data_IF_577658417467
#
_entry.id   IF_577658417467
#
_cell.length_a   1.000
_cell.length_b   1.000
_cell.length_c   1.000
_cell.angle_alpha   90.00
_cell.angle_beta   90.00
_cell.angle_gamma   90.00
#
_symmetry.space_group_name_H-M   'P 1'
#
loop_
_entity.id
_entity.type
_entity.pdbx_description
1 polymer ?
#
# COMPACT_ATOMS: atom_id res chain seq x y z
N UNK A 1 2.74 24.80 -22.97
CA UNK A 1 3.01 24.23 -21.23
C UNK A 1 3.65 22.95 -21.50
N UNK A 2 4.80 22.65 -21.06
CA UNK A 2 5.51 21.39 -21.10
C UNK A 2 4.70 20.65 -20.17
N UNK A 3 4.61 18.67 -20.45
CA UNK A 3 4.01 17.99 -19.59
C UNK A 3 4.79 17.82 -18.41
N UNK A 4 6.20 18.26 -18.02
CA UNK A 4 6.93 18.85 -16.74
C UNK A 4 6.20 19.24 -16.06
N UNK A 5 5.95 20.67 -16.42
CA UNK A 5 5.56 21.68 -15.37
C UNK A 5 4.39 21.19 -14.66
N UNK A 6 3.36 20.22 -14.75
CA UNK A 6 2.69 20.03 -14.57
C UNK A 6 2.88 18.65 -12.77
N UNK A 7 3.75 18.00 -12.90
CA UNK A 7 4.07 17.12 -12.27
C UNK A 7 4.25 17.41 -10.36
N UNK A 8 4.46 18.46 -10.12
CA UNK A 8 5.14 18.95 -8.49
C UNK A 8 4.22 18.61 -7.71
N UNK A 9 3.06 19.64 -7.67
CA UNK A 9 1.75 19.72 -7.20
C UNK A 9 0.37 18.76 -7.45
N UNK A 10 0.98 18.19 -8.45
CA UNK A 10 -0.19 17.56 -9.46
C UNK A 10 -0.32 16.30 -9.82
N UNK A 11 -0.28 15.42 -8.51
CA UNK A 11 -0.84 14.11 -8.16
C UNK A 11 -1.87 13.80 -7.35
N UNK A 12 -2.62 15.07 -6.91
CA UNK A 12 -3.57 15.18 -5.90
C UNK A 12 -4.90 14.39 -6.84
N UNK A 13 -4.68 14.78 -8.10
CA UNK A 13 -5.94 14.08 -9.03
C UNK A 13 -5.88 12.86 -8.91
N UNK A 14 -4.97 11.80 -8.24
CA UNK A 14 -5.12 10.47 -8.17
C UNK A 14 -6.43 10.12 -7.02
N UNK A 15 -6.31 10.82 -6.20
CA UNK A 15 -7.63 10.91 -5.29
C UNK A 15 -8.74 10.13 -5.42
N UNK A 16 -9.36 10.77 -6.55
CA UNK A 16 -10.39 10.46 -7.30
C UNK A 16 -10.95 8.98 -7.96
N UNK A 17 -9.31 8.76 -8.39
CA UNK A 17 -9.44 7.36 -9.27
C UNK A 17 -8.75 6.30 -8.14
N UNK A 18 -8.12 6.74 -7.29
CA UNK A 18 -8.48 5.79 -5.93
C UNK A 18 -9.54 5.09 -5.36
N UNK A 19 -10.51 6.15 -5.34
CA UNK A 19 -11.89 6.06 -4.82
C UNK A 19 -12.61 4.91 -5.78
N UNK A 20 -12.43 5.38 -7.30
CA UNK A 20 -12.80 4.79 -8.11
C UNK A 20 -12.10 2.98 -8.48
N UNK A 21 -10.79 3.28 -7.73
CA UNK A 21 -10.36 1.38 -7.74
C UNK A 21 -10.71 0.93 -6.95
N UNK A 22 -11.24 1.38 -5.64
CA UNK A 22 -11.69 0.58 -4.12
C UNK A 22 -12.93 0.11 -4.70
N UNK A 23 -14.22 1.11 -5.30
CA UNK A 23 -14.97 0.96 -5.67
C UNK A 23 -15.65 -0.34 -6.56
N UNK A 24 -14.67 -0.71 -7.32
CA UNK A 24 -14.46 -1.55 -8.21
C UNK A 24 -14.27 -2.80 -7.35
N UNK A 25 -13.47 -2.94 -6.43
CA UNK A 25 -13.06 -4.48 -5.65
C UNK A 25 -13.34 -3.94 -4.36
N UNK A 26 -14.72 -4.04 -4.22
CA UNK A 26 -14.90 -3.42 -2.71
C UNK A 26 -14.57 -4.56 -1.77
N UNK A 27 -14.22 -5.77 -1.94
CA UNK A 27 -14.34 -7.04 -1.13
C UNK A 27 -13.12 -7.55 -0.81
N UNK A 28 -12.28 -7.18 -2.40
CA UNK A 28 -10.90 -7.49 -2.32
C UNK A 28 -9.56 -6.49 -2.60
N UNK A 29 -9.72 -5.59 -2.14
CA UNK A 29 -8.75 -4.29 -2.34
C UNK A 29 -9.20 -3.33 -1.07
N UNK A 30 -7.97 -3.23 0.04
CA UNK A 30 -8.37 -2.04 0.94
C UNK A 30 -7.22 -0.89 -0.11
N UNK A 31 -7.67 0.00 0.67
CA UNK A 31 -6.46 1.18 0.21
C UNK A 31 -6.11 1.73 1.68
N UNK A 32 -5.04 1.83 2.41
CA UNK A 32 -3.97 2.34 3.44
C UNK A 32 -3.44 4.32 3.02
N UNK A 33 -3.66 5.50 3.41
CA UNK A 33 -3.14 6.47 2.32
C UNK A 33 -2.38 7.12 4.07
N UNK A 34 -1.20 7.08 3.64
CA UNK A 34 -0.95 7.84 4.55
C UNK A 34 -0.07 9.48 4.65
N UNK A 35 -0.48 9.96 4.84
CA UNK A 35 -0.13 11.61 4.98
C UNK A 35 1.65 11.96 4.83
N UNK A 36 1.82 12.88 4.31
CA UNK A 36 3.69 12.63 4.67
C UNK A 36 3.77 14.34 3.63
N UNK A 37 4.97 15.09 4.29
CA UNK A 37 4.96 16.59 4.43
C UNK A 37 6.47 16.62 3.50
N UNK A 38 7.13 15.49 3.15
CA UNK A 38 8.50 14.76 3.01
C UNK A 38 8.79 16.07 1.50
N UNK A 39 8.06 15.81 0.21
CA UNK A 39 8.15 16.03 -0.77
C UNK A 39 7.17 17.66 -1.53
N UNK A 40 8.48 18.49 -0.83
CA UNK A 40 8.45 20.09 -1.27
C UNK A 40 6.92 20.28 -0.68
N UNK A 41 7.28 20.03 0.94
CA UNK A 41 6.21 20.85 1.70
C UNK A 41 4.25 20.49 1.25
N UNK A 42 4.49 19.54 0.07
CA UNK A 42 2.58 19.91 -0.05
C UNK A 42 1.60 19.30 0.99
N UNK A 43 1.91 18.27 2.08
CA UNK A 43 0.75 17.92 3.08
C UNK A 43 0.95 19.03 4.12
N UNK A 44 1.00 20.57 4.36
CA UNK A 44 1.66 21.47 5.42
C UNK A 44 0.91 21.38 6.21
N UNK A 45 -0.86 20.99 6.05
CA UNK A 45 -1.73 20.82 6.79
C UNK A 45 -1.72 20.13 8.20
N UNK A 46 -2.49 20.19 9.23
CA UNK A 46 -3.18 19.24 10.31
C UNK A 46 -3.31 18.55 10.07
N UNK A 47 -3.40 16.78 10.98
CA UNK A 47 -4.08 15.68 10.58
C UNK A 47 -5.60 16.00 10.51
N UNK A 48 -6.07 17.14 11.48
CA UNK A 48 -7.60 17.55 11.33
C UNK A 48 -7.99 18.46 10.10
N UNK A 49 -6.79 18.96 9.12
CA UNK A 49 -7.48 20.07 8.57
C UNK A 49 -6.99 19.44 7.37
N UNK A 50 -6.39 18.33 6.96
CA UNK A 50 -6.49 17.29 5.54
C UNK A 50 -7.91 17.13 4.89
N UNK A 51 -8.89 16.47 6.08
CA UNK A 51 -10.26 15.68 5.17
C UNK A 51 -10.81 17.13 4.69
N UNK A 52 -11.20 18.20 5.51
CA UNK A 52 -11.88 19.01 4.47
C UNK A 52 -11.13 20.00 3.29
N UNK A 53 -9.68 19.94 3.61
CA UNK A 53 -8.92 20.33 2.56
C UNK A 53 -9.08 19.39 1.08
N UNK A 54 -9.33 18.39 1.46
CA UNK A 54 -9.84 17.36 0.41
C UNK A 54 -10.81 17.61 -0.32
N UNK A 55 -11.96 17.81 0.87
CA UNK A 55 -12.85 18.13 0.28
C UNK A 55 -13.51 19.16 -0.22
N UNK A 56 -12.93 20.11 0.17
CA UNK A 56 -13.42 21.73 0.09
C UNK A 56 -12.29 22.47 -1.36
N UNK A 57 -10.58 21.80 -1.36
CA UNK A 57 -10.02 22.62 -1.82
C UNK A 57 -9.18 21.87 -2.60
N UNK A 58 -8.93 20.69 -2.78
CA UNK A 58 -8.17 20.16 -3.77
C UNK A 58 -7.94 18.43 -3.26
N UNK A 59 -8.41 17.35 -3.87
CA UNK A 59 -9.31 17.38 -4.79
C UNK A 59 -10.70 18.56 -5.04
N UNK A 60 -11.49 18.73 -3.65
CA UNK A 60 -12.63 19.50 -3.68
C UNK A 60 -13.40 19.11 -4.37
N UNK A 61 -15.14 19.78 -4.77
CA UNK A 61 -16.28 19.81 -4.82
C UNK A 61 -16.99 18.29 -4.18
N UNK A 62 -16.63 18.49 -2.89
CA UNK A 62 -17.34 17.44 -2.13
C UNK A 62 -16.44 15.83 -2.18
N UNK A 63 -15.53 16.41 -2.50
CA UNK A 63 -14.79 14.66 -2.47
C UNK A 63 -14.25 14.51 -0.95
N UNK A 64 -14.77 12.99 -1.15
CA UNK A 64 -14.46 12.18 0.46
C UNK A 64 -13.85 11.22 -0.17
N UNK A 65 -12.50 10.42 0.39
CA UNK A 65 -11.84 9.65 0.70
C UNK A 65 -12.90 8.37 0.91
N UNK A 66 -12.89 7.21 0.02
CA UNK A 66 -13.70 6.28 0.51
C UNK A 66 -12.70 5.03 1.06
N UNK A 67 -11.80 4.99 1.56
CA UNK A 67 -10.63 4.40 2.26
C UNK A 67 -10.13 5.15 3.35
N UNK A 68 -9.35 4.62 4.18
CA UNK A 68 -8.93 5.24 5.30
C UNK A 68 -7.54 6.05 5.05
N UNK A 69 -7.66 7.41 5.91
CA UNK A 69 -6.62 8.05 5.73
C UNK A 69 -5.70 8.34 7.23
N UNK A 70 -4.60 7.86 7.47
CA UNK A 70 -3.73 7.66 8.56
C UNK A 70 -3.82 9.16 9.07
N UNK A 71 -3.22 9.02 10.03
CA UNK A 71 -1.75 10.21 10.48
C UNK A 71 -0.78 10.67 9.87
N UNK A 72 -0.32 11.95 9.79
CA UNK A 72 0.73 12.07 8.78
C UNK A 72 2.01 11.35 9.56
N UNK A 73 3.08 11.22 9.09
CA UNK A 73 4.41 10.54 9.15
C UNK A 73 5.40 10.94 8.13
N UNK A 74 6.21 10.66 8.42
CA UNK A 74 7.63 10.31 7.83
C UNK A 74 7.94 9.31 6.86
N UNK A 75 8.59 9.12 5.85
CA UNK A 75 8.51 7.80 5.33
C UNK A 75 9.87 7.51 4.59
N UNK A 76 10.65 8.67 4.88
CA UNK A 76 12.25 8.60 4.74
C UNK A 76 12.96 9.37 5.89
N UNK A 77 14.21 9.05 5.89
CA UNK A 77 14.98 9.96 6.60
C UNK A 77 15.09 8.97 8.17
N UNK A 78 16.11 9.77 9.40
CA UNK A 78 16.03 9.08 10.52
C UNK A 78 15.06 8.70 11.30
N UNK A 79 13.35 9.79 10.82
CA UNK A 79 12.35 9.39 12.02
C UNK A 79 11.24 8.73 10.85
N UNK A 80 11.88 8.03 9.47
CA UNK A 80 10.66 7.19 9.11
C UNK A 80 9.76 6.25 10.08
N UNK A 81 8.40 6.25 9.80
CA UNK A 81 7.96 5.21 10.28
C UNK A 81 8.61 3.99 9.60
N UNK A 82 8.07 3.26 10.49
CA UNK A 82 8.59 1.23 11.01
C UNK A 82 8.26 0.74 10.12
N UNK A 83 6.94 0.74 9.27
CA UNK A 83 5.79 0.58 8.28
C UNK A 83 6.78 0.81 6.78
N UNK A 84 7.38 2.14 6.77
CA UNK A 84 7.94 2.46 5.59
C UNK A 84 9.20 1.90 5.38
N UNK A 85 10.08 2.27 6.47
CA UNK A 85 11.59 0.93 6.68
C UNK A 85 11.45 -0.35 6.25
N UNK A 86 9.76 -0.99 6.61
CA UNK A 86 9.63 -2.41 6.02
C UNK A 86 9.26 -2.58 4.81
N UNK A 87 8.40 -1.55 4.22
CA UNK A 87 8.06 -1.50 2.78
C UNK A 87 9.17 -1.32 1.96
N UNK A 88 10.24 -0.29 1.89
CA UNK A 88 11.15 -0.44 1.25
C UNK A 88 11.99 -1.51 1.55
N UNK A 89 12.41 -2.18 2.19
CA UNK A 89 13.35 -3.38 2.72
C UNK A 89 12.79 -4.09 1.92
N UNK A 90 11.66 -4.59 1.66
CA UNK A 90 10.69 -5.59 1.07
C UNK A 90 10.57 -5.99 -0.45
N UNK A 91 10.70 -4.21 -0.65
CA UNK A 91 10.08 -4.16 -2.30
C UNK A 91 11.14 -3.41 -2.89
N UNK A 92 11.64 -3.64 -3.64
CA UNK A 92 12.51 -2.84 -4.38
C UNK A 92 12.76 -1.91 -5.00
N UNK A 93 13.46 -0.27 -5.15
CA UNK A 93 12.82 0.93 -5.54
C UNK A 93 12.56 0.74 -7.08
N UNK A 94 11.33 1.15 -7.52
CA UNK A 94 11.87 1.64 -8.80
C UNK A 94 12.48 2.77 -9.70
N UNK A 95 13.37 3.32 -8.74
CA UNK A 95 14.25 3.84 -9.22
C UNK A 95 15.22 4.48 -8.52
N UNK A 96 16.67 4.14 -9.05
CA UNK A 96 17.81 3.86 -7.72
C UNK A 96 18.08 5.06 -7.99
N UNK A 97 17.92 6.17 -8.70
CA UNK A 97 18.56 7.98 -8.42
C UNK A 97 17.25 8.41 -7.76
N UNK A 98 17.46 8.92 -6.85
CA UNK A 98 16.91 10.06 -5.91
C UNK A 98 17.27 11.21 -6.36
N UNK A 99 16.09 12.61 -6.71
CA UNK A 99 16.92 13.64 -7.00
C UNK A 99 18.10 14.39 -6.40
N UNK A 100 18.12 16.17 -6.78
CA UNK A 100 19.41 16.62 -6.42
C UNK A 100 19.15 16.30 -4.71
N UNK A 101 20.38 15.47 -4.07
CA UNK A 101 20.26 15.02 -2.38
C UNK A 101 19.88 16.56 -1.55
N UNK A 102 20.88 17.61 -2.27
CA UNK A 102 20.34 19.59 -1.72
C UNK A 102 19.14 19.54 -1.76
N UNK A 103 18.56 18.97 -2.10
CA UNK A 103 16.97 19.19 -2.36
C UNK A 103 16.06 18.57 -1.38
N UNK A 104 16.50 17.50 -0.96
CA UNK A 104 15.68 16.51 -0.09
C UNK A 104 15.49 17.25 1.97
N UNK A 105 14.54 17.20 2.60
CA UNK A 105 14.50 17.67 3.51
C UNK A 105 14.65 16.73 4.57
N UNK A 106 15.35 15.27 4.53
CA UNK A 106 15.44 14.28 4.99
C UNK A 106 16.78 13.83 5.61
N UNK A 107 17.70 13.26 6.38
CA UNK A 107 18.62 12.84 6.29
C UNK A 107 18.43 11.36 7.77
N UNK A 108 19.38 10.49 6.99
CA UNK A 108 19.93 10.18 5.79
C UNK A 108 19.56 10.22 4.94
N UNK A 109 20.11 10.05 3.70
CA UNK A 109 19.31 10.17 2.24
C UNK A 109 19.87 8.74 1.91
N UNK A 110 19.28 7.35 1.49
CA UNK A 110 19.08 6.07 1.55
C UNK A 110 18.81 6.22 -0.22
N UNK A 111 19.45 4.75 -0.84
CA UNK A 111 18.96 4.02 -1.57
C UNK A 111 18.08 3.59 -1.45
N UNK A 112 16.65 3.77 -2.28
CA UNK A 112 15.47 2.84 -2.17
C UNK A 112 14.56 3.81 -1.25
N UNK A 113 14.87 4.74 -0.76
CA UNK A 113 13.63 6.22 -0.44
C UNK A 113 12.76 6.38 -1.03
N UNK A 114 11.83 6.45 -0.74
CA UNK A 114 10.34 7.30 -1.05
C UNK A 114 10.85 8.34 -1.98
N UNK A 115 10.33 8.40 -3.61
CA UNK A 115 10.97 9.51 -4.34
C UNK A 115 9.88 10.79 -4.75
N UNK A 116 8.76 10.71 -4.58
CA UNK A 116 7.59 11.44 -4.42
C UNK A 116 6.76 11.19 -3.72
N UNK A 117 5.63 12.02 -3.13
CA UNK A 117 4.12 11.88 -3.40
C UNK A 117 3.27 10.57 -4.24
N UNK A 118 2.30 10.12 -3.62
CA UNK A 118 1.67 8.84 -4.68
C UNK A 118 2.88 7.85 -5.10
N UNK A 119 3.73 7.66 -4.44
CA UNK A 119 4.31 5.73 -4.53
C UNK A 119 3.40 5.23 -3.93
N UNK A 120 3.46 4.15 -4.69
CA UNK A 120 2.23 3.30 -3.94
C UNK A 120 3.20 1.45 -3.64
N UNK A 121 2.32 0.85 -2.84
CA UNK A 121 2.88 -0.57 -2.24
C UNK A 121 1.84 -1.34 -2.60
N UNK A 122 2.07 -2.49 -3.59
CA UNK A 122 0.90 -3.84 -3.71
C UNK A 122 1.55 -4.60 -2.67
N UNK A 123 0.64 -5.14 -1.95
CA UNK A 123 0.88 -6.16 -0.79
C UNK A 123 -0.42 -7.12 -1.10
N UNK A 124 0.07 -8.72 -0.88
CA UNK A 124 -1.44 -9.82 -0.92
C UNK A 124 -1.86 -9.89 0.10
N UNK A 125 -2.96 -10.54 0.35
CA UNK A 125 -4.07 -11.16 1.34
C UNK A 125 -2.92 -11.29 2.97
N UNK A 126 -2.01 -12.42 2.47
CA UNK A 126 -1.07 -12.87 3.14
C UNK A 126 -0.10 -11.95 3.74
N UNK A 127 -0.17 -10.69 3.24
CA UNK A 127 1.20 -9.75 3.80
C UNK A 127 2.53 -9.67 3.22
N UNK A 128 2.27 -10.36 2.06
CA UNK A 128 3.63 -10.28 1.06
C UNK A 128 3.37 -9.41 0.15
N UNK A 129 4.54 -8.59 0.27
CA UNK A 129 4.61 -7.53 -0.85
C UNK A 129 5.05 -7.89 -2.34
N UNK A 130 3.91 -7.71 -3.18
CA UNK A 130 4.15 -7.99 -4.13
C UNK A 130 4.71 -7.04 -4.99
N UNK A 131 4.75 -5.37 -5.52
CA UNK A 131 5.16 -4.54 -5.82
C UNK A 131 5.12 -3.26 -5.44
N UNK A 132 6.26 -2.68 -5.84
CA UNK A 132 6.17 -1.15 -5.63
C UNK A 132 6.16 -0.36 -7.18
N UNK A 133 5.18 1.04 -7.22
CA UNK A 133 4.81 1.99 -8.56
C UNK A 133 5.62 2.74 -8.20
N UNK A 134 5.87 3.61 -9.51
CA UNK A 134 6.52 4.94 -9.53
C UNK A 134 5.17 5.86 -9.25
N UNK A 135 5.10 6.92 -8.64
CA UNK A 135 4.06 8.41 -8.49
C UNK A 135 3.39 8.30 -9.67
N UNK A 136 3.57 8.39 -10.93
CA UNK A 136 3.80 8.87 -12.07
C UNK A 136 2.05 7.65 -12.54
N UNK A 137 2.26 6.54 -11.92
CA UNK A 137 1.52 4.89 -12.47
C UNK A 137 0.38 5.69 -11.90
N UNK A 138 -1.04 5.56 -12.67
CA UNK A 138 -2.07 5.91 -12.61
C UNK A 138 -3.00 4.74 -11.38
N UNK A 139 -4.17 4.77 -11.07
CA UNK A 139 -4.59 3.57 -10.15
C UNK A 139 -5.17 2.61 -11.22
N UNK A 140 -5.65 2.81 -12.44
CA UNK A 140 -6.45 2.20 -13.38
C UNK A 140 -5.54 1.17 -13.95
N UNK A 141 -4.19 1.62 -14.01
CA UNK A 141 -3.04 0.65 -14.30
C UNK A 141 -2.49 -0.66 -13.17
N UNK A 142 -2.54 -0.67 -12.22
CA UNK A 142 -3.19 -1.46 -11.01
C UNK A 142 -3.75 -2.84 -11.00
N UNK A 143 -5.03 -2.52 -11.95
CA UNK A 143 -6.03 -3.57 -11.94
C UNK A 143 -4.96 -4.95 -12.66
N UNK A 144 -4.78 -4.59 -13.68
CA UNK A 144 -3.69 -6.24 -14.21
C UNK A 144 -3.29 -6.86 -13.17
N UNK A 145 -2.40 -6.07 -12.13
CA UNK A 145 -1.41 -6.77 -10.55
C UNK A 145 -2.53 -7.39 -9.85
N UNK A 146 -3.65 -6.50 -9.53
CA UNK A 146 -4.60 -6.46 -8.41
C UNK A 146 -5.57 -7.77 -8.58
N UNK A 147 -6.03 -8.33 -10.18
CA UNK A 147 -7.06 -9.07 -10.72
C UNK A 147 -6.20 -10.30 -10.74
N UNK A 148 -4.89 -10.11 -11.04
CA UNK A 148 -4.08 -11.41 -10.81
C UNK A 148 -3.65 -12.06 -9.59
N UNK A 149 -3.52 -10.90 -8.44
CA UNK A 149 -3.29 -11.37 -6.90
C UNK A 149 -4.66 -11.91 -6.37
N UNK A 150 -5.81 -11.17 -6.53
CA UNK A 150 -7.02 -11.97 -6.48
C UNK A 150 -7.76 -13.63 -7.19
N UNK A 151 -6.80 -13.55 -8.53
CA UNK A 151 -7.43 -14.97 -8.63
C UNK A 151 -5.80 -16.06 -8.21
N UNK A 152 -5.09 -15.73 -7.56
CA UNK A 152 -4.34 -16.22 -7.10
C UNK A 152 -4.30 -16.59 -5.24
N UNK A 153 -5.38 -15.85 -4.80
CA UNK A 153 -5.80 -15.93 -3.84
C UNK A 153 -6.59 -17.08 -3.72
N UNK A 154 -7.54 -16.65 -4.75
CA UNK A 154 -9.16 -17.46 -5.20
C UNK A 154 -8.26 -19.67 -5.39
N UNK A 155 -7.42 -19.34 -6.29
CA UNK A 155 -6.70 -21.05 -6.92
C UNK A 155 -6.29 -21.68 -5.59
N UNK A 156 -5.38 -20.57 -4.29
CA UNK A 156 -4.66 -20.78 -3.29
C UNK A 156 -6.43 -21.56 -2.49
N UNK A 157 -7.56 -20.92 -2.00
CA UNK A 157 -8.04 -21.04 -1.52
C UNK A 157 -9.61 -22.35 -1.86
N UNK A 158 -9.33 -22.41 -3.08
CA UNK A 158 -10.03 -23.83 -3.71
C UNK A 158 -9.44 -24.93 -4.04
N UNK A 159 -7.99 -24.92 -3.70
CA UNK A 159 -7.09 -26.13 -3.55
C UNK A 159 -7.88 -27.01 -2.37
N UNK A 160 -8.25 -28.48 -2.71
CA UNK A 160 -8.83 -29.43 -1.89
C UNK A 160 -7.48 -29.43 -0.40
N UNK A 161 -7.98 -30.04 0.45
CA UNK A 161 -6.72 -29.97 1.66
C UNK A 161 -6.74 -31.58 1.27
N UNK A 162 -5.64 -31.98 1.58
CA UNK A 162 -5.43 -33.47 1.49
C UNK A 162 -6.16 -34.26 2.83
N UNK A 163 -7.27 -35.34 2.27
CA UNK A 163 -7.63 -35.95 3.30
C UNK A 163 -7.04 -35.72 4.63
N UNK A 164 -7.46 -35.69 5.80
CA UNK A 164 -7.29 -36.32 6.92
C UNK A 164 -8.12 -37.91 7.28
N UNK A 165 -7.51 -38.49 6.26
CA UNK A 165 -7.95 -40.31 6.54
C UNK A 165 -7.73 -40.07 8.15
N UNK A 166 -8.90 -40.54 8.53
CA UNK A 166 -9.03 -40.86 9.26
C UNK A 166 -8.29 -42.35 9.44
N UNK A 167 -7.57 -42.62 10.89
CA UNK A 167 -6.81 -43.93 10.97
C UNK A 167 -8.20 -44.25 12.07
N UNK A 168 -9.21 -44.87 11.48
CA UNK A 168 -10.27 -45.96 12.05
C UNK A 168 -9.42 -47.16 12.17
N UNK A 169 -8.55 -46.86 13.53
CA UNK A 169 -8.29 -48.34 14.52
C UNK A 169 -9.49 -48.58 15.57
N UNK A 170 -10.45 -49.42 15.14
CA UNK A 170 -11.20 -49.80 15.94
C UNK A 170 -10.17 -51.39 16.25
N UNK A 171 -10.18 -51.46 17.45
CA UNK A 171 -10.25 -52.73 17.96
C UNK A 171 -10.00 -52.88 19.72
N UNK A 172 -11.22 -52.91 20.02
CA UNK A 172 -10.98 -52.97 21.81
C UNK A 172 -10.95 -54.31 22.42
N UNK A 173 -10.47 -54.42 23.39
CA UNK A 173 -10.85 -55.24 24.32
C UNK A 173 -9.11 -56.21 24.43
N UNK A 174 -8.88 -56.42 26.04
CA UNK A 174 -9.13 -56.29 27.20
C UNK A 174 -8.14 -55.89 28.00
N UNK A 175 -7.79 -55.21 29.31
CA UNK A 175 -7.42 -55.40 30.78
C UNK A 175 -6.78 -56.72 31.01
N UNK A 176 -5.53 -56.53 31.46
CA UNK A 176 -5.74 -57.66 32.19
C UNK A 176 -3.91 -56.45 33.24
N UNK A 177 -3.84 -56.64 34.50
CA UNK A 177 -3.03 -56.30 35.42
C UNK A 177 -1.67 -57.26 35.41
N UNK A 178 -0.41 -56.35 35.52
CA UNK A 178 0.54 -56.78 36.12
C UNK A 178 1.38 -55.99 36.46
N UNK A 179 2.15 -55.37 37.71
CA UNK A 179 3.24 -55.21 38.46
C UNK A 179 3.36 -53.49 37.59
#
# INVERSE_FOLDING_TARGET
>A
MTRENQAILGLVFQYPLLNALREEYPDDLEILAFPCNQFKFQEPASNSEIPPLLEHVRPGGGYVPNFPLFEKLEVNGASEHALYTRLKSVCPPVKTTIGDPASMIWSPIRVGDITWNFQKFLIDAEGVSYKRYDPAVLPAQLKDDIELLIKMRDMATSSPQPDDKATDSSNGAPSSKFW
#
